data_IF_855641938054
#
_entry.id   IF_855641938054
#
_cell.length_a   1.000
_cell.length_b   1.000
_cell.length_c   1.000
_cell.angle_alpha   90.00
_cell.angle_beta   90.00
_cell.angle_gamma   90.00
#
_symmetry.space_group_name_H-M   'P 1'
#
loop_
_entity.id
_entity.type
_entity.pdbx_description
1 polymer ?
#
# COMPACT_ATOMS: atom_id res chain seq x y z
N UNK A 1 15.15 -14.02 -10.61
CA UNK A 1 14.72 -12.47 -9.94
C UNK A 1 13.70 -12.87 -8.66
N UNK A 2 13.97 -12.60 -7.83
CA UNK A 2 13.53 -12.86 -6.66
C UNK A 2 12.65 -11.69 -6.35
N UNK A 3 11.65 -11.93 -5.67
CA UNK A 3 10.41 -10.41 -5.25
C UNK A 3 10.36 -9.66 -6.30
N UNK A 4 9.81 -10.40 -7.36
CA UNK A 4 9.83 -9.36 -9.04
C UNK A 4 9.15 -8.12 -8.85
N UNK A 5 7.91 -8.37 -8.15
CA UNK A 5 6.89 -6.94 -8.10
C UNK A 5 7.69 -5.76 -7.02
N UNK A 6 8.72 -6.07 -6.69
CA UNK A 6 8.86 -5.18 -5.33
C UNK A 6 10.41 -3.14 -6.27
N UNK A 7 11.09 -3.77 -7.13
CA UNK A 7 11.89 -2.87 -7.36
C UNK A 7 12.70 -3.37 -9.19
N UNK A 8 12.77 -4.60 -9.61
CA UNK A 8 13.15 -5.09 -10.50
C UNK A 8 12.82 -4.91 -12.42
N UNK A 9 11.78 -3.77 -12.01
CA UNK A 9 10.80 -3.03 -13.08
C UNK A 9 11.75 -2.09 -13.86
N UNK A 10 11.48 -1.50 -15.05
CA UNK A 10 11.70 -0.04 -15.79
C UNK A 10 13.15 0.03 -16.00
N UNK A 11 14.11 1.10 -15.35
CA UNK A 11 15.41 0.56 -15.78
C UNK A 11 16.26 -0.13 -15.13
N UNK A 12 15.86 -0.36 -14.01
CA UNK A 12 17.33 -1.80 -13.31
C UNK A 12 17.27 -2.97 -14.53
N UNK A 13 15.41 -3.58 -15.11
CA UNK A 13 15.48 -4.44 -16.15
C UNK A 13 15.80 -4.48 -17.59
N UNK A 14 15.68 -3.23 -18.06
CA UNK A 14 16.07 -2.47 -18.70
C UNK A 14 18.10 -3.13 -19.04
N UNK A 15 18.47 -2.20 -18.24
CA UNK A 15 19.65 -2.44 -18.30
C UNK A 15 20.42 -3.52 -17.77
N UNK A 16 19.86 -4.94 -17.49
CA UNK A 16 19.98 -6.41 -16.97
C UNK A 16 19.92 -7.03 -18.54
N UNK A 17 18.53 -6.48 -19.31
CA UNK A 17 18.23 -7.20 -20.90
C UNK A 17 19.55 -6.80 -21.87
N UNK A 18 19.69 -4.90 -21.43
CA UNK A 18 20.36 -4.72 -22.46
C UNK A 18 22.36 -5.16 -22.29
N UNK A 19 22.37 -5.67 -21.33
CA UNK A 19 23.74 -5.89 -20.62
C UNK A 19 23.75 -7.78 -21.03
N UNK A 20 22.74 -7.99 -21.26
CA UNK A 20 22.60 -9.89 -20.84
C UNK A 20 21.36 -9.95 -22.56
N UNK A 21 21.35 -10.20 -23.64
CA UNK A 21 20.65 -10.23 -24.74
C UNK A 21 20.81 -11.38 -25.04
N UNK A 22 21.47 -12.66 -24.16
CA UNK A 22 21.22 -14.13 -24.69
C UNK A 22 20.58 -14.81 -23.70
N UNK A 23 20.50 -14.15 -22.44
CA UNK A 23 19.78 -14.65 -21.39
C UNK A 23 18.59 -15.21 -21.27
N UNK A 24 17.85 -16.19 -20.38
CA UNK A 24 16.72 -16.69 -20.17
C UNK A 24 16.53 -15.89 -18.67
N UNK A 25 15.27 -15.34 -18.48
CA UNK A 25 15.06 -14.73 -17.46
C UNK A 25 13.71 -15.15 -16.50
N UNK A 26 13.96 -15.85 -15.14
CA UNK A 26 13.01 -16.13 -15.00
C UNK A 26 12.79 -15.05 -13.58
N UNK A 27 11.11 -14.96 -13.39
CA UNK A 27 11.10 -14.41 -11.68
C UNK A 27 10.56 -15.19 -11.01
N UNK A 28 10.75 -14.95 -9.52
CA UNK A 28 9.76 -15.98 -8.30
C UNK A 28 9.09 -14.25 -7.44
N UNK A 29 7.32 -14.88 -6.98
CA UNK A 29 7.36 -13.45 -6.54
C UNK A 29 6.18 -14.20 -5.61
N UNK A 30 5.73 -13.82 -4.40
CA UNK A 30 5.09 -14.15 -3.51
C UNK A 30 3.82 -13.58 -3.14
N UNK A 31 4.21 -12.16 -3.72
CA UNK A 31 2.84 -11.13 -4.15
C UNK A 31 2.16 -10.67 -5.63
N UNK A 32 2.18 -11.89 -6.02
CA UNK A 32 1.76 -11.01 -8.07
C UNK A 32 1.24 -9.84 -7.98
N UNK A 33 1.76 -8.82 -8.39
CA UNK A 33 0.86 -7.49 -8.16
C UNK A 33 -0.75 -7.64 -8.88
N UNK A 34 -1.90 -8.22 -7.82
CA UNK A 34 -3.06 -8.51 -7.87
C UNK A 34 -3.70 -6.96 -7.97
N UNK A 35 -3.60 -6.73 -9.28
CA UNK A 35 -4.22 -5.38 -10.25
C UNK A 35 -4.31 -5.26 -11.26
N UNK A 36 -5.05 -4.16 -12.04
CA UNK A 36 -4.79 -4.23 -13.50
C UNK A 36 -3.50 -3.94 -14.61
N UNK A 37 -2.81 -3.54 -13.76
CA UNK A 37 -1.22 -3.41 -13.71
C UNK A 37 -0.54 -4.67 -13.63
N UNK A 38 -0.33 -5.77 -14.98
CA UNK A 38 0.41 -7.30 -14.93
C UNK A 38 1.76 -6.91 -15.25
N UNK A 39 2.49 -5.46 -14.64
CA UNK A 39 3.28 -5.23 -15.24
C UNK A 39 4.59 -6.66 -15.20
N UNK A 40 4.45 -7.82 -13.93
CA UNK A 40 5.47 -8.30 -13.60
C UNK A 40 5.53 -9.52 -15.13
N UNK A 41 4.03 -9.83 -16.04
CA UNK A 41 3.67 -10.58 -17.17
C UNK A 41 4.08 -9.94 -18.45
N UNK A 42 4.17 -8.56 -18.12
CA UNK A 42 4.52 -7.32 -19.54
C UNK A 42 6.57 -6.98 -19.58
N UNK A 43 6.78 -7.64 -18.29
CA UNK A 43 8.62 -7.89 -18.22
C UNK A 43 9.10 -9.75 -18.17
N UNK A 44 8.29 -10.33 -17.37
CA UNK A 44 8.90 -12.19 -17.38
C UNK A 44 8.04 -13.21 -18.62
N UNK A 45 6.81 -12.47 -19.08
CA UNK A 45 5.82 -13.42 -19.59
C UNK A 45 5.00 -14.07 -18.94
N UNK A 46 4.00 -15.27 -19.23
CA UNK A 46 3.20 -16.16 -17.86
C UNK A 46 3.62 -17.24 -17.40
N UNK A 47 2.64 -17.54 -16.02
CA UNK A 47 3.26 -17.90 -15.68
C UNK A 47 3.91 -19.40 -16.09
N UNK A 48 4.78 -20.24 -15.04
CA UNK A 48 5.38 -21.46 -15.54
C UNK A 48 5.08 -22.40 -14.40
N UNK A 49 4.39 -22.00 -13.15
CA UNK A 49 4.32 -22.79 -12.03
C UNK A 49 3.41 -21.44 -11.59
N UNK A 50 2.35 -22.19 -10.71
CA UNK A 50 1.73 -21.23 -9.59
C UNK A 50 2.25 -22.19 -8.61
N UNK A 51 2.06 -21.62 -7.14
CA UNK A 51 1.90 -22.10 -6.09
C UNK A 51 1.20 -21.45 -4.83
N UNK A 52 -0.58 -21.43 -4.82
CA UNK A 52 -0.95 -21.07 -4.20
C UNK A 52 -1.06 -20.81 -2.68
N UNK A 53 -1.46 -20.15 -2.04
CA UNK A 53 -1.54 -20.07 -0.48
C UNK A 53 -2.16 -21.17 0.14
N UNK A 54 -3.17 -21.36 -0.36
CA UNK A 54 -3.82 -22.24 -0.20
C UNK A 54 -3.59 -23.77 0.14
N UNK A 55 -2.53 -24.25 -1.44
CA UNK A 55 -1.85 -25.20 -1.48
C UNK A 55 -0.74 -25.27 -0.10
N UNK A 56 -0.08 -24.21 -0.15
CA UNK A 56 0.65 -24.06 1.06
C UNK A 56 0.21 -24.37 2.40
N UNK A 57 -1.10 -24.14 2.77
CA UNK A 57 -1.31 -24.40 4.07
C UNK A 57 -1.88 -25.94 3.61
N UNK A 58 -2.39 -26.98 2.83
CA UNK A 58 -3.04 -28.00 2.39
C UNK A 58 -1.91 -29.13 2.88
N UNK A 59 -0.46 -28.99 2.17
CA UNK A 59 0.68 -29.81 1.83
C UNK A 59 1.49 -29.26 3.49
N UNK A 60 1.32 -28.88 4.18
CA UNK A 60 1.51 -27.90 5.56
C UNK A 60 2.88 -27.27 5.47
N UNK A 61 3.31 -26.91 4.40
CA UNK A 61 4.85 -26.15 4.52
C UNK A 61 4.54 -24.67 4.97
N UNK A 62 3.32 -24.32 4.88
CA UNK A 62 2.59 -22.71 5.92
C UNK A 62 1.73 -23.13 7.02
N UNK A 63 1.56 -22.30 7.94
CA UNK A 63 0.72 -22.46 8.85
C UNK A 63 -0.30 -21.43 8.40
N UNK A 64 -1.91 -21.74 9.28
CA UNK A 64 -2.87 -20.54 8.62
C UNK A 64 -2.82 -19.64 9.21
N UNK A 65 -3.34 -18.71 8.28
CA UNK A 65 -3.55 -17.26 8.70
C UNK A 65 -4.74 -16.78 9.03
N UNK A 66 -4.85 -16.84 10.18
CA UNK A 66 -6.38 -16.09 10.87
C UNK A 66 -6.04 -14.16 10.96
N UNK A 67 -6.94 -13.92 10.59
CA UNK A 67 -7.14 -12.26 10.69
C UNK A 67 -8.00 -11.69 11.29
N UNK A 68 -7.26 -11.21 12.83
CA UNK A 68 -9.03 -10.59 13.74
C UNK A 68 -8.91 -8.96 12.86
N UNK A 69 -10.22 -8.62 12.91
CA UNK A 69 -10.32 -7.19 12.30
C UNK A 69 -10.33 -6.47 13.95
N UNK A 70 -9.03 -5.77 14.17
CA UNK A 70 -9.23 -4.29 15.03
C UNK A 70 -9.66 -3.20 14.41
N UNK A 71 -10.64 -2.42 15.42
CA UNK A 71 -11.30 -0.90 14.46
C UNK A 71 -10.36 -0.13 15.99
N UNK A 72 -9.47 0.47 15.62
CA UNK A 72 -9.32 1.74 16.75
C UNK A 72 -10.81 2.59 17.17
N UNK A 73 -10.56 2.91 18.68
CA UNK A 73 -11.83 3.74 18.92
C UNK A 73 -11.18 4.93 18.82
N UNK A 74 -11.29 5.94 18.19
CA UNK A 74 -10.43 7.10 18.69
C UNK A 74 -11.33 7.94 19.47
N UNK A 75 -10.46 8.57 20.82
CA UNK A 75 -11.22 8.99 21.93
C UNK A 75 -11.10 9.67 21.75
N UNK A 76 -11.78 11.30 22.18
CA UNK A 76 -11.28 12.65 22.01
C UNK A 76 -11.42 12.54 23.38
N UNK A 77 -10.08 12.81 24.77
CA UNK A 77 -9.78 12.66 25.87
C UNK A 77 -10.07 14.37 26.47
N UNK A 78 -10.35 15.59 25.51
CA UNK A 78 -10.70 17.01 25.98
C UNK A 78 -12.19 16.48 25.15
N UNK A 79 -13.20 16.71 26.02
CA UNK A 79 -14.75 16.76 26.13
C UNK A 79 -14.96 18.73 25.54
N UNK A 80 -13.70 19.76 26.05
CA UNK A 80 -13.51 20.92 26.12
C UNK A 80 -13.23 21.49 25.04
N UNK A 81 -12.53 20.43 24.02
CA UNK A 81 -11.65 20.49 22.66
C UNK A 81 -12.91 21.78 21.44
N UNK A 82 -13.80 21.37 21.65
CA UNK A 82 -14.58 22.62 20.89
C UNK A 82 -15.10 24.05 21.05
N UNK A 83 -15.15 24.20 22.41
CA UNK A 83 -15.23 25.05 23.36
C UNK A 83 -13.80 26.17 23.15
N UNK A 84 -12.83 25.41 23.44
CA UNK A 84 -11.12 25.83 23.51
C UNK A 84 -11.05 26.41 21.91
N UNK A 85 -11.17 25.64 21.33
CA UNK A 85 -11.59 25.95 19.76
C UNK A 85 -11.98 27.34 19.46
N UNK A 86 -13.37 27.18 19.77
CA UNK A 86 -14.47 28.72 19.48
C UNK A 86 -14.17 29.86 19.80
N UNK A 87 -13.31 30.06 21.50
CA UNK A 87 -12.43 31.07 22.34
C UNK A 87 -11.32 31.18 21.67
N UNK A 88 -10.41 30.18 20.88
CA UNK A 88 -9.16 30.58 20.20
C UNK A 88 -9.83 31.92 18.53
N UNK A 89 -11.13 30.95 17.95
CA UNK A 89 -10.78 31.72 17.03
C UNK A 89 -11.97 33.34 17.27
N UNK A 90 -12.41 33.04 18.44
CA UNK A 90 -12.94 34.50 19.03
C UNK A 90 -12.01 35.78 19.24
N UNK A 91 -11.12 35.17 19.69
CA UNK A 91 -9.83 35.94 20.38
C UNK A 91 -8.70 36.30 19.16
N UNK A 92 -8.64 35.67 18.17
CA UNK A 92 -7.97 35.71 16.78
C UNK A 92 -8.66 37.04 15.80
N UNK A 93 -10.06 37.57 16.44
CA UNK A 93 -10.47 38.43 15.51
C UNK A 93 -10.40 38.01 13.64
N UNK A 94 -11.01 37.06 13.63
CA UNK A 94 -10.90 36.15 12.16
C UNK A 94 -12.01 36.49 11.25
N UNK A 95 -12.17 36.78 10.05
CA UNK A 95 -13.37 37.39 9.25
C UNK A 95 -14.14 36.22 9.00
N UNK A 96 -15.15 35.94 8.88
CA UNK A 96 -16.22 34.92 8.90
C UNK A 96 -15.82 34.02 7.96
N UNK A 97 -14.73 34.11 6.76
CA UNK A 97 -14.78 33.15 5.53
C UNK A 97 -13.41 32.69 5.79
N UNK A 98 -12.73 33.25 6.71
CA UNK A 98 -10.96 32.55 7.38
C UNK A 98 -11.15 31.35 8.22
N UNK A 99 -12.83 31.70 8.98
CA UNK A 99 -13.39 30.85 10.21
C UNK A 99 -13.88 29.55 9.40
N UNK A 100 -14.81 29.37 8.39
CA UNK A 100 -15.49 28.69 7.91
C UNK A 100 -14.32 27.58 6.99
N UNK A 101 -12.78 28.60 6.34
CA UNK A 101 -12.25 27.71 5.99
C UNK A 101 -11.29 26.97 7.22
N UNK A 102 -11.33 27.32 8.25
CA UNK A 102 -10.50 26.43 9.12
C UNK A 102 -11.44 25.75 9.84
N UNK A 103 -12.84 25.55 9.91
CA UNK A 103 -13.19 24.57 10.24
C UNK A 103 -13.22 22.93 9.27
N UNK A 104 -13.58 23.79 7.92
CA UNK A 104 -13.53 22.56 6.95
C UNK A 104 -12.21 21.81 6.97
N UNK A 105 -11.05 22.74 7.27
CA UNK A 105 -9.72 21.36 7.29
C UNK A 105 -9.50 20.95 8.40
N UNK A 106 -10.22 20.89 9.56
CA UNK A 106 -9.51 20.61 11.05
C UNK A 106 -10.67 19.86 11.41
N UNK A 107 -12.15 19.97 11.11
CA UNK A 107 -13.12 19.09 11.13
C UNK A 107 -13.09 17.96 10.48
#
# INVERSE_FOLDING_TARGET
>A
VDEAHRTQYAGLAENMRAGLPNANFLAFTGTPLLGQERKTNAWFGDYVSEYNFQQSVEDGATVPLFYEKRVPEVLIQNDDLSDEFAAILEDENLDGEAQEKLEKRFA
#
